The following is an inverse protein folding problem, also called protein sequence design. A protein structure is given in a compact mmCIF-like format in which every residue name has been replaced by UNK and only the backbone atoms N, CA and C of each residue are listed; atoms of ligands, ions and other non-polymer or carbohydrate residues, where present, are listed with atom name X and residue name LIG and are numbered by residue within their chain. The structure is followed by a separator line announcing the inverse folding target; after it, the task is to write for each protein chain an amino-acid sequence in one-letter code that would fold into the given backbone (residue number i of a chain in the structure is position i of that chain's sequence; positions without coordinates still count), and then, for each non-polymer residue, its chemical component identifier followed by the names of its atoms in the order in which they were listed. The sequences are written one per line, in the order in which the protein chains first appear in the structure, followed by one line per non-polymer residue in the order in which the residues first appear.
data_IF_310044042589
#
_entry.id   IF_310044042589
#
_cell.length_a   1.000
_cell.length_b   1.000
_cell.length_c   1.000
_cell.angle_alpha   90.00
_cell.angle_beta   90.00
_cell.angle_gamma   90.00
#
_symmetry.space_group_name_H-M   'P 1'
#
loop_
_entity.id
_entity.type
_entity.pdbx_description
1 polymer ?
#
# COMPACT_ATOMS: atom_id res chain seq x y z
N UNK A 1 -61.27 27.92 8.76
CA UNK A 1 -61.21 28.31 6.84
C UNK A 1 -60.57 27.55 6.21
N UNK A 2 -60.08 26.27 6.17
CA UNK A 2 -60.97 25.52 5.80
C UNK A 2 -61.56 24.92 4.10
N UNK A 3 -60.99 24.67 3.56
CA UNK A 3 -61.55 23.25 2.31
C UNK A 3 -60.50 22.62 1.94
N UNK A 4 -60.18 21.47 2.45
CA UNK A 4 -61.33 20.35 2.48
C UNK A 4 -60.47 19.64 0.51
N UNK A 5 -59.64 18.55 0.82
CA UNK A 5 -60.47 16.89 0.59
C UNK A 5 -60.78 16.23 -0.28
N UNK A 6 -59.79 15.48 -0.94
CA UNK A 6 -60.32 14.30 -1.42
C UNK A 6 -58.91 13.19 -2.13
N UNK A 7 -58.98 12.10 -1.62
CA UNK A 7 -59.05 10.49 -1.86
C UNK A 7 -57.79 10.78 -3.15
N UNK A 8 -57.29 9.43 -2.87
CA UNK A 8 -57.86 7.86 -2.67
C UNK A 8 -56.97 6.97 -1.86
N UNK A 9 -57.56 6.54 -1.34
CA UNK A 9 -56.95 5.16 -0.34
C UNK A 9 -57.30 4.23 -1.12
N UNK A 10 -56.64 2.94 -1.00
CA UNK A 10 -56.67 1.59 -1.53
C UNK A 10 -55.86 1.14 -2.44
N UNK A 11 -55.87 -0.14 -2.12
CA UNK A 11 -56.29 -1.22 -1.36
C UNK A 11 -54.99 -2.21 -0.83
N UNK A 12 -54.76 -2.55 0.39
CA UNK A 12 -54.98 -4.40 0.21
C UNK A 12 -53.93 -5.34 -0.20
N UNK A 13 -53.17 -5.90 0.36
CA UNK A 13 -52.56 -7.33 0.95
C UNK A 13 -53.27 -7.98 0.02
N UNK A 14 -52.06 -8.98 -0.03
CA UNK A 14 -51.92 -10.41 -0.36
C UNK A 14 -50.81 -11.11 -0.19
N UNK A 15 -51.25 -12.02 1.34
CA UNK A 15 -50.65 -12.79 1.80
C UNK A 15 -50.05 -14.19 1.31
N UNK A 16 -48.94 -14.55 1.93
CA UNK A 16 -48.29 -16.26 1.80
C UNK A 16 -49.48 -17.17 1.48
N UNK A 17 -49.15 -18.02 1.12
CA UNK A 17 -49.41 -19.86 0.67
C UNK A 17 -47.81 -20.08 0.25
N UNK A 18 -47.07 -21.06 1.02
CA UNK A 18 -46.67 -22.17 1.41
C UNK A 18 -47.04 -23.05 0.27
N UNK A 19 -46.15 -24.28 0.61
CA UNK A 19 -45.70 -26.00 0.22
C UNK A 19 -44.95 -25.94 -0.46
N UNK A 20 -44.10 -26.81 -0.40
CA UNK A 20 -43.35 -28.62 0.04
C UNK A 20 -42.95 -29.13 -0.77
N UNK A 21 -41.58 -29.03 -0.69
CA UNK A 21 -41.43 -30.62 -0.04
C UNK A 21 -40.92 -31.73 -1.36
N UNK A 22 -39.77 -32.54 -1.32
CA UNK A 22 -39.26 -33.85 -1.67
C UNK A 22 -38.70 -33.35 -2.85
N UNK A 23 -37.72 -33.87 -3.18
CA UNK A 23 -36.85 -35.26 -3.25
C UNK A 23 -36.79 -35.55 -4.90
N UNK A 24 -35.34 -35.28 -5.95
CA UNK A 24 -34.81 -36.95 -5.68
C UNK A 24 -32.93 -36.33 -5.89
N UNK A 25 -32.40 -37.00 -5.17
CA UNK A 25 -31.50 -38.47 -5.20
C UNK A 25 -30.71 -38.97 -6.70
N UNK A 26 -29.48 -38.59 -6.56
CA UNK A 26 -28.85 -39.79 -6.77
C UNK A 26 -27.36 -39.19 -6.77
N UNK A 27 -26.42 -39.73 -6.48
CA UNK A 27 -25.23 -40.98 -6.62
C UNK A 27 -24.69 -40.18 -8.11
N UNK A 28 -23.02 -40.59 -7.60
CA UNK A 28 -22.25 -41.35 -7.57
C UNK A 28 -20.99 -40.99 -7.11
N UNK A 29 -20.82 -41.57 -5.69
CA UNK A 29 -19.74 -42.15 -5.20
C UNK A 29 -18.19 -42.29 -5.88
N UNK A 30 -16.96 -41.91 -4.94
CA UNK A 30 -15.83 -42.14 -5.01
C UNK A 30 -15.58 -43.46 -5.67
N UNK A 31 -14.30 -43.79 -5.76
CA UNK A 31 -13.70 -44.44 -4.26
C UNK A 31 -12.17 -43.82 -4.15
N UNK A 32 -11.70 -43.78 -2.54
CA UNK A 32 -10.41 -43.47 -2.46
C UNK A 32 -9.38 -45.16 -2.81
N UNK A 33 -8.40 -45.42 -2.60
CA UNK A 33 -7.18 -45.62 -2.60
C UNK A 33 -6.28 -44.95 -2.13
N UNK A 34 -5.53 -45.59 -0.97
CA UNK A 34 -4.36 -45.29 0.36
C UNK A 34 -3.05 -46.06 -0.03
N UNK A 35 -1.95 -45.31 0.03
CA UNK A 35 -0.82 -46.31 0.24
C UNK A 35 0.32 -46.58 -0.90
N UNK A 36 1.06 -46.06 -0.94
CA UNK A 36 2.81 -46.98 -1.14
C UNK A 36 3.62 -46.28 -1.77
N UNK A 37 4.98 -46.24 -1.06
CA UNK A 37 6.08 -45.93 -1.81
C UNK A 37 6.65 -44.81 -3.13
N UNK A 38 7.63 -44.50 -2.44
CA UNK A 38 8.98 -44.06 -3.27
C UNK A 38 9.81 -43.15 -3.58
N UNK A 39 11.08 -42.88 -3.21
CA UNK A 39 11.62 -41.73 -3.63
C UNK A 39 12.15 -41.73 -5.07
N UNK A 40 11.58 -40.78 -5.47
CA UNK A 40 12.59 -39.39 -6.49
C UNK A 40 12.23 -38.74 -6.44
N UNK A 41 13.52 -37.89 -5.73
CA UNK A 41 14.17 -36.59 -5.83
C UNK A 41 14.59 -36.62 -7.55
N UNK A 42 13.39 -35.65 -8.15
CA UNK A 42 14.17 -35.12 -9.18
C UNK A 42 15.04 -33.70 -9.13
N UNK A 43 16.04 -33.94 -8.92
CA UNK A 43 17.24 -33.37 -9.47
C UNK A 43 16.53 -32.01 -10.73
N UNK A 44 16.18 -30.53 -10.13
CA UNK A 44 16.03 -29.97 -11.47
C UNK A 44 17.28 -29.24 -11.97
N UNK A 45 17.48 -29.18 -12.87
CA UNK A 45 18.80 -29.03 -13.97
C UNK A 45 18.95 -27.35 -13.91
N UNK A 46 19.02 -26.64 -13.71
CA UNK A 46 19.77 -24.95 -13.31
C UNK A 46 20.05 -25.02 -14.82
N UNK A 47 19.34 -25.10 -15.77
CA UNK A 47 20.28 -24.50 -16.95
C UNK A 47 19.40 -23.04 -17.53
N UNK A 48 20.02 -21.86 -17.02
CA UNK A 48 19.95 -20.73 -17.69
C UNK A 48 18.95 -19.65 -17.65
N UNK A 49 19.07 -18.70 -17.07
CA UNK A 49 18.50 -17.92 -17.34
C UNK A 49 19.77 -16.61 -16.99
N UNK A 50 19.95 -15.68 -17.75
CA UNK A 50 21.28 -14.93 -17.63
C UNK A 50 20.88 -13.80 -16.65
N UNK A 51 21.86 -14.46 -15.59
CA UNK A 51 21.68 -13.67 -14.38
C UNK A 51 23.12 -12.42 -15.04
N UNK A 52 22.75 -10.88 -15.17
CA UNK A 52 24.00 -10.35 -15.00
C UNK A 52 24.86 -10.17 -13.80
N UNK A 53 26.05 -10.51 -14.60
CA UNK A 53 27.11 -10.84 -13.12
C UNK A 53 27.20 -9.74 -12.67
N UNK A 54 26.87 -9.21 -11.50
CA UNK A 54 27.61 -8.22 -10.83
C UNK A 54 28.36 -8.96 -9.79
N UNK A 55 29.44 -7.95 -9.83
CA UNK A 55 31.17 -9.16 -9.63
C UNK A 55 30.73 -9.05 -8.06
N UNK A 56 30.58 -10.86 -7.86
CA UNK A 56 30.85 -11.43 -6.81
C UNK A 56 31.47 -11.64 -5.68
N UNK A 57 32.72 -9.81 -6.08
CA UNK A 57 33.63 -10.36 -5.30
C UNK A 57 33.90 -9.62 -3.95
N UNK A 58 33.07 -8.45 -4.24
CA UNK A 58 32.87 -7.02 -3.02
C UNK A 58 31.87 -6.80 -1.87
N UNK A 59 30.76 -7.93 -2.10
CA UNK A 59 29.55 -8.45 -0.60
C UNK A 59 30.09 -8.55 0.09
N UNK A 60 31.33 -9.55 0.70
CA UNK A 60 31.64 -9.72 2.33
C UNK A 60 31.96 -8.73 3.05
N UNK A 61 31.03 -8.55 3.78
CA UNK A 61 30.95 -7.09 4.63
C UNK A 61 30.40 -6.06 4.69
N UNK A 62 29.17 -6.45 3.89
CA UNK A 62 28.44 -5.04 3.37
C UNK A 62 27.24 -5.30 4.17
N UNK A 63 26.80 -4.19 4.97
CA UNK A 63 25.52 -3.97 5.20
C UNK A 63 24.60 -3.55 4.60
N UNK A 64 23.41 -4.57 5.12
CA UNK A 64 21.99 -4.45 4.34
C UNK A 64 21.62 -2.96 3.74
N UNK A 65 21.88 -1.66 4.36
CA UNK A 65 22.11 -0.90 3.94
C UNK A 65 22.44 -0.27 2.82
N UNK A 66 23.71 -0.48 2.75
CA UNK A 66 25.31 -0.02 1.99
C UNK A 66 24.60 -0.97 0.30
N UNK A 67 24.17 -2.44 0.72
CA UNK A 67 23.81 -2.77 -0.59
C UNK A 67 22.56 -2.42 -1.01
N UNK A 68 21.57 -1.43 -0.53
CA UNK A 68 20.31 -1.67 -0.49
C UNK A 68 21.14 0.02 -1.59
N UNK A 69 21.57 0.79 -1.13
CA UNK A 69 22.09 1.97 -1.72
C UNK A 69 23.18 1.57 -3.28
N UNK A 70 23.50 0.73 -3.06
CA UNK A 70 23.92 0.65 -4.42
C UNK A 70 22.71 -0.62 -5.63
N UNK A 71 22.11 -0.80 -5.19
CA UNK A 71 21.38 -1.24 -6.28
C UNK A 71 20.14 -0.17 -6.08
N UNK A 72 19.46 0.94 -5.45
CA UNK A 72 18.60 1.80 -5.71
C UNK A 72 19.22 3.31 -7.03
N UNK A 73 20.69 3.30 -7.15
CA UNK A 73 21.49 3.90 -7.87
C UNK A 73 21.73 3.07 -9.26
N UNK A 74 21.47 2.32 -9.13
CA UNK A 74 21.40 1.10 -10.69
C UNK A 74 21.32 1.97 -11.55
N UNK A 75 22.14 1.76 -12.95
CA UNK A 75 21.42 2.10 -14.17
C UNK A 75 20.29 1.91 -14.49
N UNK A 76 20.24 0.31 -13.79
CA UNK A 76 19.07 -0.88 -14.52
C UNK A 76 17.51 -0.01 -14.08
N UNK A 77 17.01 0.68 -14.68
CA UNK A 77 15.19 0.65 -13.62
C UNK A 77 14.93 -0.76 -13.11
N UNK A 78 14.78 -2.00 -13.57
CA UNK A 78 14.83 -3.06 -13.36
C UNK A 78 15.11 -3.40 -11.51
N UNK A 79 16.34 -3.33 -11.55
CA UNK A 79 17.14 -3.08 -10.79
C UNK A 79 16.68 -2.85 -9.48
N UNK A 80 16.52 -1.35 -9.93
CA UNK A 80 15.97 -0.05 -8.58
C UNK A 80 14.95 -0.93 -8.46
N UNK A 81 13.94 -0.82 -9.28
CA UNK A 81 12.29 -1.54 -8.87
C UNK A 81 12.61 -2.64 -8.07
N UNK A 82 13.32 -3.51 -8.18
CA UNK A 82 13.38 -4.79 -7.16
C UNK A 82 13.52 -4.29 -6.19
N UNK A 83 14.88 -3.56 -5.89
CA UNK A 83 15.65 -2.79 -4.78
C UNK A 83 13.99 -1.75 -3.72
N UNK A 84 13.69 -0.93 -4.44
CA UNK A 84 12.11 -0.67 -3.48
C UNK A 84 10.98 -1.60 -3.53
N UNK A 85 11.12 -2.52 -4.21
CA UNK A 85 9.98 -3.83 -3.66
C UNK A 85 10.42 -4.17 -2.42
N UNK A 86 11.72 -4.28 -1.98
CA UNK A 86 12.05 -4.86 -0.62
C UNK A 86 12.70 -4.43 0.30
N UNK A 87 12.00 -2.67 -0.09
CA UNK A 87 12.31 -1.38 1.27
C UNK A 87 11.85 -2.34 2.31
N UNK A 88 11.05 -2.80 2.53
CA UNK A 88 10.34 -3.28 3.86
C UNK A 88 11.07 -4.44 4.42
N UNK A 89 11.90 -5.67 3.52
CA UNK A 89 12.64 -6.09 3.92
C UNK A 89 14.11 -5.57 4.81
N UNK A 90 14.84 -4.40 3.54
CA UNK A 90 15.58 -3.68 4.47
C UNK A 90 15.20 -3.60 5.52
N UNK A 91 13.80 -2.38 6.05
CA UNK A 91 13.78 -1.69 7.03
C UNK A 91 13.56 -2.80 8.07
N UNK A 92 12.88 -4.20 7.85
CA UNK A 92 13.01 -5.25 9.10
C UNK A 92 14.51 -5.44 9.33
N UNK A 93 15.48 -5.36 8.58
CA UNK A 93 16.70 -6.19 8.69
C UNK A 93 17.55 -5.01 9.28
N UNK A 94 17.21 -3.81 9.45
CA UNK A 94 18.09 -2.64 10.10
C UNK A 94 17.27 -2.25 11.35
N UNK A 95 16.41 -2.67 11.45
CA UNK A 95 15.22 -2.87 12.93
C UNK A 95 15.01 -1.04 12.98
N UNK A 96 13.82 -0.78 14.14
CA UNK A 96 13.22 0.33 14.02
C UNK A 96 14.15 1.56 14.33
N UNK A 97 15.06 1.70 14.86
CA UNK A 97 15.63 3.06 15.31
C UNK A 97 16.54 3.30 13.92
N UNK A 98 17.12 2.66 13.38
CA UNK A 98 17.66 2.86 12.20
C UNK A 98 17.24 3.11 10.55
N UNK A 99 15.84 2.34 10.30
CA UNK A 99 14.98 2.87 9.42
C UNK A 99 14.24 4.65 9.41
N UNK A 100 14.08 4.79 10.70
CA UNK A 100 13.94 6.33 10.80
C UNK A 100 15.19 6.98 10.64
N UNK A 101 16.18 6.90 11.09
CA UNK A 101 17.28 7.51 11.48
C UNK A 101 18.61 7.59 10.18
N UNK A 102 18.24 6.35 8.82
CA UNK A 102 18.87 6.41 7.86
C UNK A 102 18.09 6.21 6.82
N UNK A 103 16.95 4.73 7.08
CA UNK A 103 16.79 4.86 5.44
C UNK A 103 15.70 5.73 5.03
N UNK A 104 14.61 5.89 5.82
CA UNK A 104 13.57 7.47 5.62
C UNK A 104 13.90 8.21 5.02
N UNK A 105 15.26 9.16 5.98
CA UNK A 105 15.57 10.63 4.88
C UNK A 105 16.55 9.91 3.66
N UNK A 106 17.19 9.03 3.31
CA UNK A 106 17.95 7.94 2.34
C UNK A 106 16.26 8.38 0.86
N UNK A 107 15.19 7.38 1.61
CA UNK A 107 14.12 7.30 0.51
C UNK A 107 13.82 8.86 0.35
N UNK A 108 13.32 9.50 1.03
CA UNK A 108 13.01 10.64 0.65
C UNK A 108 13.82 11.71 -0.10
N UNK A 109 15.29 11.84 0.01
CA UNK A 109 16.25 12.42 -0.95
C UNK A 109 16.53 11.80 -2.30
N UNK A 110 16.38 10.59 -2.66
CA UNK A 110 16.25 9.62 -3.72
C UNK A 110 14.71 9.97 -4.18
N UNK A 111 13.29 10.06 -3.45
CA UNK A 111 12.26 10.02 -4.28
C UNK A 111 12.00 11.32 -4.70
N UNK A 112 12.93 12.67 -4.85
CA UNK A 112 13.23 13.84 -4.73
C UNK A 112 13.63 14.14 -6.18
N UNK A 113 14.26 13.38 -6.70
CA UNK A 113 14.97 13.07 -8.13
C UNK A 113 14.52 11.97 -9.02
N UNK A 114 14.11 11.05 -8.42
CA UNK A 114 13.46 10.26 -9.29
C UNK A 114 12.49 10.26 -10.05
N UNK A 115 12.54 9.98 -11.38
CA UNK A 115 11.63 10.07 -12.52
C UNK A 115 10.63 9.07 -13.03
N UNK A 116 11.06 7.88 -12.55
CA UNK A 116 10.33 6.46 -12.69
C UNK A 116 8.91 6.09 -11.83
N UNK A 117 8.01 6.58 -12.77
CA UNK A 117 6.62 6.77 -12.03
C UNK A 117 6.55 4.98 -11.44
N UNK A 118 6.84 3.83 -11.85
CA UNK A 118 6.46 2.70 -11.47
C UNK A 118 7.13 2.98 -10.20
N UNK A 119 8.63 3.29 -9.92
CA UNK A 119 9.10 2.59 -8.44
C UNK A 119 8.67 3.69 -7.54
N UNK A 120 8.39 5.19 -8.27
CA UNK A 120 7.40 6.04 -7.09
C UNK A 120 6.09 5.48 -6.03
N UNK A 121 5.72 4.94 -7.66
CA UNK A 121 4.40 4.16 -6.96
C UNK A 121 4.37 2.94 -6.05
N UNK A 122 5.76 2.24 -6.19
CA UNK A 122 6.10 0.69 -5.41
C UNK A 122 6.42 0.96 -3.92
N UNK A 123 6.72 2.57 -3.83
CA UNK A 123 8.00 3.21 -3.01
C UNK A 123 6.50 3.97 -1.84
N UNK A 124 5.70 4.43 -2.82
CA UNK A 124 4.70 5.01 -2.03
C UNK A 124 3.23 3.56 -1.19
N UNK A 125 3.35 2.53 -1.71
CA UNK A 125 2.90 1.66 -1.35
C UNK A 125 3.50 1.02 -0.25
N UNK A 126 4.74 0.49 -0.56
CA UNK A 126 5.68 0.06 0.49
C UNK A 126 5.51 0.79 1.90
N UNK A 127 5.34 1.99 1.82
CA UNK A 127 5.51 2.61 3.09
C UNK A 127 4.42 2.87 3.94
N UNK A 128 3.19 2.93 2.77
CA UNK A 128 2.33 2.97 3.49
C UNK A 128 1.21 1.28 3.40
N UNK A 129 2.26 0.33 3.84
CA UNK A 129 1.80 -1.01 4.19
C UNK A 129 1.57 -1.26 5.62
N UNK A 130 0.86 -1.87 5.90
CA UNK A 130 0.39 -2.47 7.83
C UNK A 130 1.27 -3.03 8.31
N UNK A 131 2.13 -3.76 7.45
CA UNK A 131 3.14 -4.36 7.98
C UNK A 131 4.92 -3.34 7.65
N UNK A 132 4.55 -2.22 7.29
CA UNK A 132 5.78 -1.72 7.31
C UNK A 132 5.65 -0.25 8.43
N UNK A 133 4.62 -0.15 9.02
CA UNK A 133 3.88 0.71 10.10
C UNK A 133 4.73 0.73 11.41
N UNK A 134 4.84 -0.32 11.73
CA UNK A 134 5.33 -1.01 13.01
C UNK A 134 6.75 -1.08 13.06
N UNK A 135 7.26 -1.39 11.92
CA UNK A 135 9.03 -0.95 11.73
C UNK A 135 9.50 0.48 12.19
N UNK A 136 8.40 1.53 12.26
CA UNK A 136 9.08 3.30 11.99
C UNK A 136 8.44 3.44 13.85
N UNK A 137 9.25 3.59 14.88
CA UNK A 137 8.51 3.95 15.75
C UNK A 137 8.01 5.27 15.80
N UNK A 138 8.01 6.77 14.84
CA UNK A 138 7.13 7.44 14.79
C UNK A 138 6.91 7.50 13.32
N UNK A 139 5.34 7.17 13.21
CA UNK A 139 4.90 7.31 11.75
C UNK A 139 4.96 8.75 11.49
N UNK A 140 4.28 9.55 11.86
CA UNK A 140 4.98 11.03 11.60
C UNK A 140 6.01 11.17 11.03
N UNK A 141 7.31 10.54 10.61
CA UNK A 141 8.48 10.64 10.08
C UNK A 141 8.35 10.33 8.42
N UNK A 142 6.94 9.68 8.40
CA UNK A 142 6.59 8.82 7.06
C UNK A 142 6.54 10.04 6.08
N UNK A 143 5.28 11.35 6.84
CA UNK A 143 4.51 12.31 6.47
C UNK A 143 5.40 13.38 5.78
N UNK A 144 7.15 13.85 5.50
CA UNK A 144 7.40 14.33 4.24
C UNK A 144 7.37 13.31 3.27
N UNK A 145 8.36 12.17 3.37
CA UNK A 145 8.22 11.23 2.39
C UNK A 145 6.79 11.44 1.47
N UNK A 146 5.58 11.07 2.08
CA UNK A 146 4.35 10.73 1.55
C UNK A 146 3.80 11.92 1.17
N UNK A 147 4.13 13.21 1.82
CA UNK A 147 4.05 14.19 1.10
C UNK A 147 4.66 14.78 -0.24
N UNK A 148 6.05 14.69 0.03
CA UNK A 148 6.84 14.49 -1.30
C UNK A 148 5.62 13.17 -2.67
N UNK A 149 5.44 12.33 -2.28
CA UNK A 149 5.02 11.41 -3.50
C UNK A 149 3.59 11.87 -3.57
N UNK A 150 2.22 12.43 -3.11
CA UNK A 150 1.32 13.08 -3.20
C UNK A 150 1.44 14.31 -3.98
N UNK A 151 2.82 15.26 -4.39
CA UNK A 151 2.80 16.08 -5.14
C UNK A 151 3.31 15.35 -6.64
N UNK A 152 3.81 14.05 -6.80
CA UNK A 152 4.16 13.46 -8.37
C UNK A 152 3.74 13.68 -9.48
N UNK A 153 3.17 14.06 -10.19
CA UNK A 153 2.49 14.30 -11.80
C UNK A 153 1.60 12.94 -12.48
N UNK A 154 2.42 12.23 -11.55
CA UNK A 154 1.34 10.65 -11.87
C UNK A 154 0.12 10.97 -11.45
N UNK A 155 -0.87 10.37 -11.66
CA UNK A 155 -2.25 10.31 -10.85
C UNK A 155 -2.11 8.92 -10.00
N UNK A 156 -1.26 7.69 -10.52
CA UNK A 156 -1.43 6.57 -9.52
C UNK A 156 -0.74 6.53 -8.56
N UNK A 157 0.09 7.53 -8.56
CA UNK A 157 1.31 7.43 -7.48
C UNK A 157 0.65 8.26 -6.21
N UNK A 158 0.32 9.84 -6.76
CA UNK A 158 -0.58 10.73 -6.09
C UNK A 158 -1.82 9.87 -4.83
N UNK A 159 -2.53 9.20 -5.74
CA UNK A 159 -3.52 8.50 -5.04
C UNK A 159 -3.14 7.25 -4.42
N UNK A 160 -1.81 6.72 -4.32
CA UNK A 160 -1.30 5.42 -3.50
C UNK A 160 -0.72 5.96 -2.48
N UNK A 161 -0.11 7.36 -2.53
CA UNK A 161 0.48 7.92 -1.65
C UNK A 161 -0.37 8.65 -0.80
N UNK A 162 -1.16 9.50 -1.26
CA UNK A 162 -2.59 9.85 -0.12
C UNK A 162 -3.33 8.89 0.68
N UNK A 163 -3.55 7.45 -0.39
CA UNK A 163 -4.13 6.85 0.64
C UNK A 163 -3.22 6.08 1.90
N UNK A 164 -1.86 5.98 1.75
CA UNK A 164 -0.74 5.88 2.46
C UNK A 164 -0.81 6.92 3.26
N UNK A 165 -0.90 8.48 3.61
CA UNK A 165 -0.87 8.96 4.46
C UNK A 165 -2.43 9.08 4.96
N UNK A 166 -3.62 8.90 4.72
CA UNK A 166 -4.61 8.69 5.94
C UNK A 166 -4.66 7.40 6.67
N UNK A 167 -3.70 6.57 6.45
CA UNK A 167 -3.40 5.21 7.42
C UNK A 167 -2.44 5.84 8.30
N UNK A 168 -1.45 6.52 7.82
CA UNK A 168 -0.30 6.94 8.82
C UNK A 168 -1.03 8.02 9.69
N UNK A 169 -2.15 8.99 9.45
CA UNK A 169 -2.80 9.96 10.07
C UNK A 169 -3.91 8.86 10.75
N UNK A 170 -4.32 8.41 10.31
CA UNK A 170 -5.10 7.20 11.15
C UNK A 170 -4.60 6.49 12.54
N UNK A 171 -2.96 6.14 12.55
CA UNK A 171 -2.26 5.74 13.58
C UNK A 171 -1.60 6.68 14.35
N UNK A 172 -1.80 8.48 13.77
CA UNK A 172 -1.17 9.55 15.24
C UNK A 172 -2.15 9.62 16.05
N UNK A 173 -2.00 9.89 16.98
CA UNK A 173 -1.83 10.62 18.55
C UNK A 173 -3.08 11.92 17.67
N UNK A 174 -2.01 13.24 17.68
CA UNK A 174 -2.69 14.05 16.61
C UNK A 174 -2.49 14.37 15.36
N UNK A 175 -3.06 13.75 14.19
CA UNK A 175 -3.49 13.83 13.30
C UNK A 175 -3.37 14.83 12.45
N UNK A 176 -4.44 16.45 13.08
CA UNK A 176 -4.52 17.22 12.76
C UNK A 176 -3.91 17.97 12.47
N UNK A 177 -2.81 18.22 13.62
CA UNK A 177 -1.48 19.08 13.41
C UNK A 177 -0.45 18.41 11.77
N UNK A 178 -0.38 17.37 11.65
CA UNK A 178 0.26 16.79 10.93
C UNK A 178 -0.49 16.58 8.92
N UNK A 179 -1.63 16.11 8.93
CA UNK A 179 -2.35 16.95 8.07
C UNK A 179 -2.31 18.36 7.76
N UNK A 180 -2.85 19.11 8.14
CA UNK A 180 -2.67 20.80 7.72
C UNK A 180 -1.26 21.11 7.47
N UNK A 181 0.05 20.63 8.33
CA UNK A 181 1.50 20.99 7.42
C UNK A 181 1.15 20.46 5.85
N UNK A 182 0.56 18.71 5.90
CA UNK A 182 0.63 18.39 4.49
C UNK A 182 -0.32 19.25 3.91
N UNK A 183 -1.36 19.28 4.16
CA UNK A 183 -2.12 20.41 3.25
C UNK A 183 -1.44 21.39 2.50
N UNK A 184 -0.95 22.60 4.03
CA UNK A 184 -0.45 23.78 3.15
C UNK A 184 1.06 23.24 2.46
N UNK A 185 1.84 22.45 2.64
CA UNK A 185 2.82 21.78 1.78
C UNK A 185 2.20 21.54 -0.13
N UNK A 186 0.73 21.19 0.34
CA UNK A 186 0.56 20.69 -1.25
C UNK A 186 -0.13 21.52 -1.85
N UNK A 187 -0.65 22.58 -0.82
CA UNK A 187 -1.89 23.62 -1.69
C UNK A 187 -0.50 24.97 -1.91
N UNK A 188 0.23 25.15 -1.70
CA UNK A 188 1.08 26.04 -1.75
C UNK A 188 2.03 26.04 -3.31
N UNK A 189 1.80 24.22 -3.99
CA UNK A 189 2.68 24.44 -4.58
C UNK A 189 1.78 24.61 -6.07
N UNK A 190 2.96 24.99 -7.17
CA UNK A 190 3.12 25.44 -8.59
C UNK A 190 2.49 25.25 -8.96
N UNK A 191 2.13 23.80 -9.31
CA UNK A 191 1.85 22.47 -9.83
C UNK A 191 -0.15 22.52 -9.34
N UNK A 192 -0.82 22.07 -10.42
CA UNK A 192 -2.20 21.74 -9.72
C UNK A 192 -2.62 20.77 -9.66
N UNK A 193 -1.51 19.65 -9.83
CA UNK A 193 -1.84 18.15 -9.14
C UNK A 193 -1.10 17.55 -7.49
N UNK A 194 -0.41 18.83 -7.06
CA UNK A 194 -0.35 18.58 -5.20
C UNK A 194 -2.15 19.42 -4.99
N UNK A 195 -2.42 20.06 -5.30
CA UNK A 195 -3.91 20.93 -5.09
C UNK A 195 -4.80 19.43 -5.00
N UNK A 196 -5.09 18.84 -5.73
CA UNK A 196 -6.17 17.90 -6.24
C UNK A 196 -5.77 16.92 -4.65
N UNK A 197 -4.12 16.51 -4.91
CA UNK A 197 -4.20 16.00 -3.53
C UNK A 197 -4.37 16.26 -2.13
N UNK A 198 -4.27 17.59 -1.96
CA UNK A 198 -4.24 18.55 -0.88
C UNK A 198 -5.98 18.21 -0.67
N UNK A 199 -7.20 18.50 -1.54
CA UNK A 199 -8.51 18.41 -1.48
C UNK A 199 -8.86 17.12 -1.06
N UNK A 200 -8.52 15.76 -0.81
CA UNK A 200 -8.70 14.40 -0.98
C UNK A 200 -8.11 14.25 0.25
N UNK A 201 -7.51 14.84 1.34
CA UNK A 201 -6.88 14.80 2.72
C UNK A 201 -8.00 15.46 3.21
N UNK A 202 -8.92 16.18 3.30
CA UNK A 202 -9.71 16.83 4.02
C UNK A 202 -10.68 16.06 4.74
N UNK A 203 -11.97 15.66 4.28
CA UNK A 203 -12.77 14.15 5.04
C UNK A 203 -12.20 13.33 6.16
N UNK A 204 -10.59 12.87 5.74
CA UNK A 204 -10.29 12.30 6.55
C UNK A 204 -10.00 12.83 8.20
N UNK A 205 -9.83 14.21 7.81
CA UNK A 205 -8.83 14.83 9.06
C UNK A 205 -10.24 15.21 9.98
N UNK A 206 -11.20 15.72 9.29
CA UNK A 206 -12.84 16.71 9.93
C UNK A 206 -12.95 15.30 10.60
N UNK A 207 -13.12 14.48 10.19
CA UNK A 207 -13.89 12.90 10.80
C UNK A 207 -13.37 13.03 12.18
N UNK A 208 -12.24 12.72 12.30
CA UNK A 208 -11.10 12.91 13.52
C UNK A 208 -11.36 13.91 14.44
N UNK A 209 -11.85 14.57 13.85
CA UNK A 209 -12.42 16.05 15.26
C UNK A 209 -13.37 15.81 15.62
N UNK A 210 -14.76 14.99 15.04
CA UNK A 210 -16.14 15.22 15.99
C UNK A 210 -15.84 14.46 16.48
N UNK A 211 -15.15 13.16 16.54
CA UNK A 211 -15.13 12.07 17.41
C UNK A 211 -14.64 12.18 18.62
N UNK A 212 -14.36 13.41 19.12
CA UNK A 212 -13.36 13.84 20.64
C UNK A 212 -14.25 14.09 21.53
#
# INVERSE_FOLDING_TARGET
MDKTDRAITGLANLSLTDSGSAAERSLEQSPSVLAADGARRREIDATGTAGTKVACQDLEGMSPLEFFVEEIENEDVYVRLEAYRRVRLIAGALGPQMTEQKLLPLLLEHASSLKDDEILLTLAQGVGNDAFLPLVPSPAVLVPLLTRLAGAEETVVREAAVASLLKVFASLPSPVTEAFSTFQALAQGELFCPQVSAASLFPAVYQKTEGG
#
